data_IF_338784601874
#
_entry.id   IF_338784601874
#
_cell.length_a   1.000
_cell.length_b   1.000
_cell.length_c   1.000
_cell.angle_alpha   90.00
_cell.angle_beta   90.00
_cell.angle_gamma   90.00
#
_symmetry.space_group_name_H-M   'P 1'
#
loop_
_entity.id
_entity.type
_entity.pdbx_description
1 polymer ?
#
# COMPACT_ATOMS: atom_id res chain seq x y z
N UNK A 1 -0.26 -3.13 3.73
CA UNK A 1 -1.14 -4.17 3.77
C UNK A 1 -0.19 -5.55 3.74
N UNK A 2 -0.33 -5.96 5.31
CA UNK A 2 0.10 -7.48 5.40
C UNK A 2 0.18 -9.03 4.71
N UNK A 3 -0.82 -8.24 3.97
CA UNK A 3 -1.06 -10.04 2.97
C UNK A 3 -0.54 -9.72 1.72
N UNK A 4 -0.30 -8.53 0.87
CA UNK A 4 0.15 -8.34 -0.43
C UNK A 4 1.32 -7.56 -0.39
N UNK A 5 2.48 -7.57 -0.42
CA UNK A 5 3.91 -7.11 -0.23
C UNK A 5 4.31 -6.20 -1.66
N UNK A 6 3.34 -5.27 -2.60
CA UNK A 6 3.31 -4.79 -3.64
C UNK A 6 4.37 -3.66 -2.92
N UNK A 7 4.11 -3.06 -2.48
CA UNK A 7 5.04 -2.17 -1.89
C UNK A 7 6.39 -2.58 -0.78
N UNK A 8 6.45 -3.47 -0.82
CA UNK A 8 8.09 -4.12 -0.19
C UNK A 8 8.68 -4.36 -1.79
N UNK A 9 8.40 -4.93 -2.89
CA UNK A 9 8.64 -5.12 -3.99
C UNK A 9 9.57 -3.68 -4.29
N UNK A 10 9.63 -2.53 -4.21
CA UNK A 10 9.83 -0.95 -4.14
C UNK A 10 11.49 -1.32 -3.44
N UNK A 11 11.60 -1.75 -2.51
CA UNK A 11 12.78 -1.93 -1.51
C UNK A 11 13.19 -3.67 -1.81
N UNK A 12 13.31 -4.41 -2.64
CA UNK A 12 13.88 -5.71 -2.77
C UNK A 12 13.43 -6.52 -1.89
N UNK A 13 11.73 -6.34 -1.28
CA UNK A 13 11.60 -7.08 -0.33
C UNK A 13 12.47 -7.92 0.56
N UNK A 14 13.05 -7.07 1.47
CA UNK A 14 13.78 -7.63 2.70
C UNK A 14 12.81 -8.69 3.70
N UNK A 15 13.90 -9.73 4.02
CA UNK A 15 13.34 -10.82 4.83
C UNK A 15 12.59 -9.98 6.03
N UNK A 16 12.96 -9.05 7.07
CA UNK A 16 12.64 -8.06 8.07
C UNK A 16 11.65 -7.15 7.84
N UNK A 17 10.72 -6.50 8.21
CA UNK A 17 9.74 -5.33 8.36
C UNK A 17 8.91 -5.33 9.33
N UNK A 18 8.05 -4.95 9.40
CA UNK A 18 6.76 -4.98 10.04
C UNK A 18 6.12 -6.23 10.65
N UNK A 19 5.78 -6.80 10.11
CA UNK A 19 5.52 -8.16 10.44
C UNK A 19 6.45 -8.46 11.74
N UNK A 20 7.69 -8.88 11.50
CA UNK A 20 8.65 -8.79 12.47
C UNK A 20 8.53 -7.83 13.75
N UNK A 21 8.63 -6.66 13.06
CA UNK A 21 8.31 -5.82 14.49
C UNK A 21 6.91 -6.07 15.27
N UNK A 22 5.85 -6.18 14.64
CA UNK A 22 4.43 -6.47 15.27
C UNK A 22 4.68 -7.61 16.17
N UNK A 23 5.03 -8.84 15.57
CA UNK A 23 5.43 -10.14 16.12
C UNK A 23 6.46 -9.91 17.70
N UNK A 24 7.06 -8.85 17.81
CA UNK A 24 7.90 -8.86 18.96
C UNK A 24 9.27 -9.73 18.46
N UNK A 25 9.78 -9.92 17.25
CA UNK A 25 10.64 -10.50 16.82
C UNK A 25 11.77 -9.44 16.76
N UNK A 26 11.85 -8.55 16.67
CA UNK A 26 12.93 -7.49 17.06
C UNK A 26 12.09 -5.97 17.20
N UNK A 27 12.42 -5.15 18.19
CA UNK A 27 12.30 -3.72 18.57
C UNK A 27 12.61 -2.66 17.87
N UNK A 28 13.90 -2.67 17.64
CA UNK A 28 14.42 -2.15 16.33
C UNK A 28 13.52 -1.30 15.08
N UNK A 29 13.30 -0.77 15.20
CA UNK A 29 12.38 -0.02 14.05
C UNK A 29 13.09 0.45 13.03
N UNK A 30 13.85 1.10 13.17
CA UNK A 30 15.17 1.54 12.34
C UNK A 30 15.76 0.83 11.67
N UNK A 31 16.36 -0.65 11.98
CA UNK A 31 16.85 -1.15 11.46
C UNK A 31 16.00 -2.30 10.28
N UNK A 32 14.47 -1.38 10.71
CA UNK A 32 13.84 -2.50 9.02
C UNK A 32 13.12 -1.67 8.85
N UNK A 33 13.96 -0.34 9.26
CA UNK A 33 13.02 0.74 7.61
C UNK A 33 13.66 1.11 6.16
N UNK A 34 13.59 1.11 5.03
CA UNK A 34 14.62 1.23 3.95
C UNK A 34 14.39 3.00 3.60
N UNK A 35 15.43 3.31 3.52
CA UNK A 35 15.77 4.39 2.72
C UNK A 35 15.49 4.70 1.58
N UNK A 36 14.73 5.20 0.89
CA UNK A 36 14.53 5.34 -0.68
C UNK A 36 15.05 5.45 -1.35
N UNK A 37 16.31 6.69 -0.94
CA UNK A 37 17.24 6.85 -1.50
C UNK A 37 18.45 5.76 -2.12
N UNK A 38 18.63 4.74 -1.35
CA UNK A 38 19.13 3.41 -0.73
C UNK A 38 18.57 2.75 -2.36
N UNK A 39 17.01 2.60 -2.63
CA UNK A 39 16.84 1.75 -3.58
C UNK A 39 16.28 2.78 -5.02
N UNK A 40 17.21 4.00 -4.77
CA UNK A 40 16.72 4.97 -6.29
C UNK A 40 15.29 5.49 -6.04
N UNK A 41 14.74 5.59 -4.76
CA UNK A 41 13.25 6.05 -5.03
C UNK A 41 14.28 7.58 -5.10
N UNK A 42 12.55 8.43 -4.59
CA UNK A 42 12.20 9.87 -4.49
C UNK A 42 13.04 10.00 -2.74
N UNK A 43 14.10 11.18 -2.63
CA UNK A 43 14.81 11.89 -1.87
C UNK A 43 13.55 12.09 -0.62
N UNK A 44 14.29 11.55 0.87
CA UNK A 44 13.13 11.66 1.74
C UNK A 44 11.80 11.01 1.97
N UNK A 45 11.75 10.04 0.96
CA UNK A 45 10.79 9.08 0.83
C UNK A 45 11.46 7.71 2.03
N UNK A 46 10.71 7.24 2.44
CA UNK A 46 10.91 5.46 3.23
C UNK A 46 9.94 4.88 3.36
N UNK A 47 10.38 3.64 3.16
CA UNK A 47 9.28 2.24 2.72
C UNK A 47 9.52 1.06 4.00
N UNK A 48 8.85 1.24 5.07
CA UNK A 48 8.16 0.26 6.41
C UNK A 48 8.28 -1.06 5.06
N UNK A 49 9.02 -2.12 4.88
CA UNK A 49 8.60 -3.20 3.94
C UNK A 49 7.36 -4.50 4.79
N UNK A 50 6.93 -5.17 4.45
CA UNK A 50 6.01 -6.47 5.57
C UNK A 50 7.51 -7.08 6.29
N UNK A 51 7.98 -7.50 5.75
CA UNK A 51 9.19 -8.79 5.89
C UNK A 51 8.37 -9.86 5.95
N UNK A 52 9.09 -10.49 6.59
CA UNK A 52 8.16 -12.23 6.29
C UNK A 52 6.10 -11.78 6.49
N UNK A 53 5.61 -12.64 5.38
CA UNK A 53 4.72 -12.57 5.55
C UNK A 53 3.65 -13.40 6.89
N UNK A 54 3.07 -13.07 7.52
CA UNK A 54 2.46 -13.79 8.82
C UNK A 54 1.28 -13.85 8.45
N UNK A 55 0.69 -15.29 8.89
CA UNK A 55 -0.12 -16.41 8.87
C UNK A 55 -1.41 -15.76 9.54
N UNK A 56 -1.26 -15.05 10.04
CA UNK A 56 -2.00 -13.79 10.57
C UNK A 56 -2.13 -12.85 10.83
N UNK A 57 -2.14 -11.65 9.64
CA UNK A 57 -1.88 -10.75 9.34
C UNK A 57 -3.10 -9.76 10.54
N UNK A 58 -4.09 -9.81 10.55
CA UNK A 58 -5.24 -9.06 11.06
C UNK A 58 -4.85 -9.11 12.98
N UNK A 59 -4.92 -10.34 12.96
CA UNK A 59 -4.13 -10.25 14.86
C UNK A 59 -2.94 -9.39 14.92
N UNK A 60 -1.69 -9.49 14.22
CA UNK A 60 -1.18 -8.13 14.40
C UNK A 60 -1.31 -7.16 14.19
N UNK A 61 -2.48 -6.75 13.41
CA UNK A 61 -2.46 -5.10 13.70
C UNK A 61 -3.32 -4.57 15.36
N UNK A 62 -3.77 -5.53 15.60
CA UNK A 62 -5.04 -5.91 17.07
C UNK A 62 -3.47 -5.41 18.12
N UNK A 63 -1.96 -5.38 18.19
CA UNK A 63 -1.23 -5.08 19.31
C UNK A 63 -0.85 -3.67 19.49
N UNK A 64 -0.39 -3.41 20.56
CA UNK A 64 0.02 -2.36 21.18
C UNK A 64 1.22 -1.70 20.26
N UNK A 65 1.74 -2.36 19.70
CA UNK A 65 3.20 -2.38 18.88
C UNK A 65 2.78 -1.34 17.58
N UNK A 66 1.57 -1.92 17.16
CA UNK A 66 1.51 -0.28 16.08
C UNK A 66 0.70 0.29 16.70
N UNK A 67 0.27 0.65 17.33
CA UNK A 67 0.19 2.27 18.08
C UNK A 67 1.17 2.50 18.01
N UNK A 68 2.16 2.23 19.10
CA UNK A 68 3.16 2.44 19.42
C UNK A 68 4.30 2.89 18.19
N UNK A 69 4.23 2.35 17.58
CA UNK A 69 4.98 2.55 16.17
C UNK A 69 4.09 3.73 15.39
N UNK A 70 3.28 3.87 14.77
CA UNK A 70 2.46 4.99 14.58
C UNK A 70 2.78 6.34 15.16
N UNK A 71 2.84 6.42 16.84
CA UNK A 71 3.02 7.27 17.12
C UNK A 71 4.37 8.23 17.29
N UNK A 72 5.38 6.76 17.16
CA UNK A 72 7.04 7.17 17.13
C UNK A 72 7.29 7.82 15.70
N UNK A 73 6.45 7.12 14.31
CA UNK A 73 6.99 8.06 12.73
C UNK A 73 6.01 9.03 13.10
N UNK A 74 5.16 9.40 13.70
CA UNK A 74 4.60 10.96 13.48
C UNK A 74 5.43 11.80 14.56
N UNK A 75 6.66 11.19 15.11
CA UNK A 75 7.18 12.40 15.63
C UNK A 75 8.49 12.56 14.98
N UNK A 76 8.82 11.68 13.62
CA UNK A 76 9.75 11.83 12.90
C UNK A 76 9.61 12.25 11.20
N UNK A 77 8.27 11.96 11.06
CA UNK A 77 7.84 12.02 9.82
C UNK A 77 7.02 13.13 9.31
N UNK A 78 7.12 14.27 8.41
CA UNK A 78 5.63 15.24 8.57
C UNK A 78 4.55 14.09 7.48
N UNK A 79 4.67 12.64 6.92
CA UNK A 79 3.46 12.02 6.15
C UNK A 79 3.92 10.93 6.60
N UNK A 80 2.90 9.68 7.23
CA UNK A 80 2.84 8.54 7.02
C UNK A 80 1.83 7.90 6.68
N UNK A 81 2.04 7.19 5.36
CA UNK A 81 1.06 6.97 4.56
C UNK A 81 0.98 4.93 4.56
N UNK A 82 0.10 4.77 4.64
CA UNK A 82 -0.62 3.44 5.22
C UNK A 82 -1.24 2.69 4.24
N UNK A 83 -0.64 1.60 3.70
CA UNK A 83 -1.13 1.04 2.40
C UNK A 83 -2.16 0.14 3.20
N UNK A 84 -3.21 0.24 2.92
CA UNK A 84 -4.37 -0.80 2.93
C UNK A 84 -4.97 -1.58 2.37
N UNK A 85 -5.33 -2.81 2.45
CA UNK A 85 -6.48 -4.12 1.82
C UNK A 85 -7.52 -3.66 0.90
N UNK A 86 -8.27 -3.37 0.52
CA UNK A 86 -9.12 -3.14 -0.34
C UNK A 86 -10.27 -3.80 1.00
N UNK A 87 -11.27 -2.10 1.09
CA UNK A 87 -12.31 -2.41 2.50
C UNK A 87 -13.23 -3.52 2.66
N UNK A 88 -13.11 -4.50 1.31
CA UNK A 88 -13.93 -5.61 1.84
C UNK A 88 -13.37 -6.53 2.84
N UNK A 89 -12.00 -6.57 3.49
CA UNK A 89 -11.46 -6.80 4.86
C UNK A 89 -11.66 -5.72 5.67
N UNK A 90 -12.98 -5.64 6.10
CA UNK A 90 -13.39 -4.74 7.11
C UNK A 90 -12.84 -4.79 8.50
N UNK A 91 -12.23 -5.60 8.82
CA UNK A 91 -11.07 -5.57 10.46
C UNK A 91 -10.01 -4.87 9.89
N UNK A 92 -8.74 -5.08 9.04
CA UNK A 92 -8.27 -4.53 9.54
C UNK A 92 -8.26 -3.05 8.95
N UNK A 93 -8.68 -2.23 8.09
CA UNK A 93 -9.10 -1.40 7.78
C UNK A 93 -9.88 -0.25 9.02
N UNK A 94 -10.58 -1.15 9.96
CA UNK A 94 -11.33 -0.15 10.97
C UNK A 94 -10.34 -0.23 12.50
N UNK A 95 -8.74 -1.19 12.05
CA UNK A 95 -8.41 -0.92 13.53
C UNK A 95 -7.41 0.34 13.02
N UNK A 96 -6.83 0.11 11.75
CA UNK A 96 -6.48 1.37 11.44
C UNK A 96 -6.66 2.65 11.08
N UNK A 97 -8.16 2.43 10.62
CA UNK A 97 -8.81 3.97 10.64
C UNK A 97 -8.09 5.13 12.11
N UNK A 98 -9.02 4.07 13.12
CA UNK A 98 -8.29 4.77 14.25
C UNK A 98 -7.01 5.59 14.58
N UNK A 99 -5.91 5.11 13.94
CA UNK A 99 -4.64 5.39 14.27
C UNK A 99 -4.56 6.41 12.95
N UNK A 100 -5.43 6.69 11.78
CA UNK A 100 -4.89 7.28 11.26
C UNK A 100 -5.82 8.87 11.31
N UNK A 101 -5.53 9.74 10.65
CA UNK A 101 -5.87 11.62 10.64
C UNK A 101 -7.07 11.46 9.72
N UNK A 102 -6.24 10.88 8.55
CA UNK A 102 -6.87 10.81 7.08
C UNK A 102 -7.28 9.71 6.47
N UNK A 103 -8.25 9.71 5.75
CA UNK A 103 -8.46 8.39 4.81
C UNK A 103 -8.72 8.67 3.05
N UNK A 104 -7.74 7.98 2.38
CA UNK A 104 -7.68 8.11 1.18
C UNK A 104 -8.51 7.03 0.62
N UNK A 105 -9.82 7.22 -0.05
CA UNK A 105 -10.55 6.04 -0.49
C UNK A 105 -10.24 5.95 -2.10
N UNK A 106 -9.56 5.26 -2.49
CA UNK A 106 -9.26 4.87 -3.86
C UNK A 106 -10.22 4.33 -4.52
N UNK A 107 -10.97 4.75 -5.39
CA UNK A 107 -11.87 4.22 -6.68
C UNK A 107 -11.11 3.60 -7.85
N UNK A 108 -11.71 2.68 -8.65
CA UNK A 108 -10.40 2.56 -9.89
C UNK A 108 -11.57 2.29 -11.17
N UNK A 109 -11.50 3.54 -12.12
CA UNK A 109 -12.64 3.17 -12.82
C UNK A 109 -12.72 1.78 -13.75
N UNK A 110 -13.76 1.47 -14.28
CA UNK A 110 -13.97 0.04 -14.76
C UNK A 110 -13.84 -1.03 -13.84
N UNK A 111 -13.20 -0.69 -12.71
CA UNK A 111 -13.09 -1.96 -11.76
C UNK A 111 -14.57 -1.84 -11.01
N UNK A 112 -14.95 -0.90 -10.05
CA UNK A 112 -15.68 -0.92 -9.27
C UNK A 112 -17.35 -1.01 -9.79
N UNK A 113 -18.20 -1.84 -9.53
CA UNK A 113 -19.60 -1.61 -9.98
C UNK A 113 -20.11 -0.27 -9.57
N UNK A 114 -21.39 0.33 -10.01
CA UNK A 114 -22.01 1.70 -9.69
C UNK A 114 -22.98 1.06 -8.69
N UNK A 115 -23.56 0.34 -8.10
CA UNK A 115 -24.14 -0.39 -7.05
C UNK A 115 -23.20 0.18 -5.73
N UNK A 116 -22.09 -0.11 -5.97
CA UNK A 116 -21.31 0.54 -4.90
C UNK A 116 -21.02 1.61 -4.53
N UNK A 117 -21.59 2.46 -5.27
CA UNK A 117 -21.07 3.74 -4.98
C UNK A 117 -22.17 4.15 -3.57
N UNK A 118 -22.91 3.89 -3.49
CA UNK A 118 -24.10 3.91 -2.35
C UNK A 118 -23.18 3.64 -1.24
N UNK A 119 -22.60 2.45 -0.80
CA UNK A 119 -21.69 2.37 0.43
C UNK A 119 -20.92 3.19 0.75
N UNK A 120 -20.66 3.65 -0.88
CA UNK A 120 -18.97 4.72 0.09
C UNK A 120 -20.06 5.49 -0.01
N UNK A 121 -20.90 6.43 -0.03
CA UNK A 121 -22.12 7.76 0.19
C UNK A 121 -22.05 7.29 1.47
N UNK A 122 -22.48 6.13 1.80
CA UNK A 122 -23.19 5.82 3.19
C UNK A 122 -21.54 5.58 4.60
N UNK A 123 -20.68 5.31 3.94
CA UNK A 123 -19.58 5.08 4.80
C UNK A 123 -19.03 6.97 5.40
N UNK A 124 -18.99 8.03 3.98
CA UNK A 124 -19.25 8.93 4.27
C UNK A 124 -19.98 9.95 4.96
N UNK A 125 -21.39 9.38 5.05
CA UNK A 125 -22.53 10.15 6.07
C UNK A 125 -22.19 9.74 7.05
N UNK A 126 -21.72 8.26 7.27
CA UNK A 126 -21.71 7.70 8.78
C UNK A 126 -20.62 8.18 9.64
N UNK A 127 -19.87 8.77 9.06
CA UNK A 127 -18.33 9.41 9.10
C UNK A 127 -17.62 7.94 9.86
N UNK A 128 -17.65 6.78 8.87
CA UNK A 128 -16.85 5.43 9.27
C UNK A 128 -15.39 5.69 9.35
N UNK A 129 -15.10 6.90 8.20
CA UNK A 129 -13.42 7.08 7.81
C UNK A 129 -13.17 8.71 8.34
N UNK A 130 -12.42 8.90 9.04
CA UNK A 130 -11.70 10.13 9.22
C UNK A 130 -11.36 11.24 8.11
N UNK A 131 -11.76 11.94 7.68
CA UNK A 131 -11.21 13.17 7.07
C UNK A 131 -11.24 12.22 5.63
N UNK A 132 -12.79 11.74 5.33
CA UNK A 132 -12.43 10.88 4.06
C UNK A 132 -12.23 11.67 2.53
N UNK A 133 -11.70 11.36 1.89
CA UNK A 133 -11.35 12.11 0.25
C UNK A 133 -11.18 10.59 -0.44
N UNK A 134 -11.99 10.81 -1.72
CA UNK A 134 -12.12 10.46 -2.74
C UNK A 134 -11.02 10.33 -4.22
N UNK A 135 -10.24 9.74 -4.22
CA UNK A 135 -9.71 9.25 -6.03
C UNK A 135 -10.37 8.64 -6.42
N UNK A 136 -10.26 9.38 -8.08
CA UNK A 136 -10.89 8.10 -8.82
C UNK A 136 -9.91 8.09 -10.32
N UNK A 137 -9.10 6.33 -9.90
CA UNK A 137 -7.76 6.41 -10.13
C UNK A 137 -8.27 5.64 -12.37
N UNK A 138 -7.25 5.58 -12.60
CA UNK A 138 -7.57 4.46 -13.89
C UNK A 138 -8.61 5.03 -14.92
N UNK A 139 -8.78 6.53 -15.03
CA UNK A 139 -10.13 7.37 -15.67
C UNK A 139 -9.15 7.31 -17.32
N UNK A 140 -10.14 6.79 -18.34
CA UNK A 140 -9.16 6.95 -19.34
C UNK A 140 -10.03 8.56 -20.00
N UNK A 141 -8.14 9.03 -20.63
CA UNK A 141 -8.37 10.54 -21.16
C UNK A 141 -9.62 10.22 -22.17
N UNK A 142 -10.51 10.61 -22.50
CA UNK A 142 -11.34 10.36 -23.60
C UNK A 142 -10.48 11.74 -24.24
N UNK A 143 -10.47 11.28 -25.53
CA UNK A 143 -9.89 12.20 -26.28
C UNK A 143 -10.72 13.45 -26.81
N UNK A 144 -10.13 14.61 -26.52
CA UNK A 144 -10.21 15.96 -26.26
C UNK A 144 -9.48 16.23 -27.55
N UNK A 145 -9.28 17.70 -28.28
CA UNK A 145 -8.46 17.98 -29.31
C UNK A 145 -6.55 18.07 -28.79
N UNK A 146 -6.83 17.86 -27.45
CA UNK A 146 -5.33 18.29 -26.74
C UNK A 146 -4.79 16.94 -26.44
N UNK A 147 -5.45 15.39 -26.30
CA UNK A 147 -4.62 14.17 -25.96
C UNK A 147 -3.53 13.64 -27.00
N UNK A 148 -2.28 13.95 -27.47
CA UNK A 148 -1.62 13.32 -27.44
C UNK A 148 -0.59 12.86 -26.97
N UNK A 149 -0.43 13.15 -25.57
CA UNK A 149 0.48 12.22 -24.47
C UNK A 149 0.10 11.76 -23.65
N UNK A 150 -0.24 10.78 -23.21
CA UNK A 150 0.17 9.87 -22.55
C UNK A 150 -0.06 8.06 -23.20
N UNK A 151 0.12 7.47 -24.44
CA UNK A 151 -0.21 6.11 -24.37
C UNK A 151 0.72 5.62 -23.62
N UNK A 152 0.71 5.46 -22.71
CA UNK A 152 1.23 3.79 -21.65
C UNK A 152 -0.01 3.13 -21.32
N UNK A 153 -0.39 1.91 -21.77
CA UNK A 153 -0.66 0.86 -21.82
C UNK A 153 -0.19 -0.12 -20.78
N UNK A 154 -0.13 0.34 -19.59
CA UNK A 154 -0.03 -1.06 -18.58
C UNK A 154 -1.02 -2.06 -18.55
N UNK A 155 -0.51 -3.23 -18.94
CA UNK A 155 -1.17 -3.86 -19.41
C UNK A 155 -1.64 -5.13 -17.93
N UNK A 156 -1.47 -4.47 -16.72
CA UNK A 156 -2.10 -5.51 -15.54
C UNK A 156 -2.80 -6.49 -15.54
N UNK A 157 -2.74 -7.77 -15.76
CA UNK A 157 -3.65 -8.58 -15.84
C UNK A 157 -3.93 -9.32 -14.37
N UNK A 158 -4.81 -8.54 -13.74
CA UNK A 158 -5.31 -9.36 -12.23
C UNK A 158 -6.20 -10.41 -12.59
N UNK A 159 -5.49 -11.72 -12.94
CA UNK A 159 -6.51 -12.90 -12.89
C UNK A 159 -6.28 -12.95 -11.10
N UNK A 160 -7.60 -12.93 -10.83
CA UNK A 160 -7.72 -13.98 -9.46
C UNK A 160 -8.10 -15.27 -9.54
N UNK A 161 -6.68 -16.00 -9.61
CA UNK A 161 -6.48 -17.01 -9.85
C UNK A 161 -5.22 -17.79 -8.55
N UNK A 162 -5.88 -18.40 -7.67
CA UNK A 162 -5.15 -19.06 -6.25
C UNK A 162 -4.76 -20.15 -7.16
N UNK A 163 -3.65 -20.17 -7.54
CA UNK A 163 -2.11 -20.89 -7.62
C UNK A 163 -0.90 -21.16 -6.74
N UNK A 164 -0.97 -22.39 -6.23
CA UNK A 164 -0.22 -22.85 -5.01
C UNK A 164 0.38 -23.61 -5.82
N UNK A 165 1.63 -22.78 -6.83
CA UNK A 165 2.57 -23.97 -7.48
C UNK A 165 4.12 -23.16 -7.58
N UNK A 166 4.85 -24.39 -6.19
CA UNK A 166 6.08 -23.84 -6.14
C UNK A 166 6.88 -24.10 -7.57
N UNK A 167 7.72 -23.15 -7.96
CA UNK A 167 8.75 -23.24 -8.68
C UNK A 167 10.15 -22.43 -8.36
N UNK A 168 10.67 -23.72 -7.91
CA UNK A 168 12.17 -23.08 -8.01
C UNK A 168 13.21 -23.04 -9.37
N UNK A 169 13.79 -21.95 -9.32
CA UNK A 169 15.07 -21.29 -10.01
C UNK A 169 14.54 -20.62 -11.36
N UNK A 170 15.16 -18.99 -10.64
CA UNK A 170 15.02 -17.79 -11.48
C UNK A 170 15.66 -16.41 -11.03
N UNK A 171 17.01 -16.59 -11.31
CA UNK A 171 17.64 -15.42 -10.60
C UNK A 171 17.16 -14.34 -10.76
N UNK A 172 17.15 -13.28 -10.21
CA UNK A 172 16.65 -12.11 -10.77
C UNK A 172 17.24 -11.27 -11.20
N UNK A 173 17.24 -11.05 -12.53
CA UNK A 173 18.41 -10.26 -13.44
C UNK A 173 17.94 -8.34 -13.04
N UNK A 174 18.87 -7.70 -12.57
CA UNK A 174 19.04 -6.43 -13.01
C UNK A 174 18.17 -5.96 -13.36
N UNK A 175 17.02 -5.61 -13.62
CA UNK A 175 16.39 -4.46 -14.53
C UNK A 175 16.56 -3.16 -13.88
N UNK A 176 17.64 -2.30 -14.18
CA UNK A 176 17.66 -1.20 -14.12
C UNK A 176 16.60 0.13 -14.18
N UNK A 177 15.80 0.45 -13.35
CA UNK A 177 14.60 1.35 -13.46
C UNK A 177 15.12 2.59 -13.82
N UNK A 178 15.57 2.96 -14.98
CA UNK A 178 16.20 4.00 -15.78
C UNK A 178 14.68 4.28 -16.30
N UNK A 179 14.63 5.84 -16.59
CA UNK A 179 13.15 6.21 -17.17
C UNK A 179 11.86 6.12 -16.62
N UNK A 180 11.99 7.15 -15.36
CA UNK A 180 10.39 7.33 -14.81
C UNK A 180 10.34 8.65 -14.52
N UNK A 181 11.43 9.81 -14.69
CA UNK A 181 11.45 10.92 -14.50
C UNK A 181 12.06 11.60 -15.34
N UNK A 182 10.98 11.57 -16.69
CA UNK A 182 11.78 13.32 -17.63
C UNK A 182 10.49 13.96 -17.80
N UNK A 183 10.48 15.68 -16.87
CA UNK A 183 9.81 16.52 -17.36
C UNK A 183 8.55 16.47 -17.67
#
# INVERSE_FOLDING_TARGET
>A
DLRHGSTSMLVGSPGEGLSDYLNGRTDDLEGIICHGEEYGLVKDFDVLPIGTMPPNPTELLFTDRLEKMIRQMRGEYDYVFIDCPPVEIVADTQIIEKLADRTIFVVRSGLMQRSMLGDIEQFYKDKKFKNMSLILNGTKAQGGRYGHYYRYGYHYGYGYGYHYGSDKNGGCKNRKVENWIKE
#
